data_IF_431127266823
#
_entry.id   IF_431127266823
#
_cell.length_a   1.000
_cell.length_b   1.000
_cell.length_c   1.000
_cell.angle_alpha   90.00
_cell.angle_beta   90.00
_cell.angle_gamma   90.00
#
_symmetry.space_group_name_H-M   'P 1'
#
loop_
_entity.id
_entity.type
_entity.pdbx_description
1 polymer ?
#
# COMPACT_ATOMS: atom_id res chain seq x y z
N UNK A 1 35.97 -74.14 -14.87
CA UNK A 1 35.59 -74.58 -13.55
C UNK A 1 34.77 -73.14 -13.26
N UNK A 2 33.66 -73.75 -12.86
CA UNK A 2 32.06 -73.19 -12.59
C UNK A 2 32.14 -72.26 -11.13
N UNK A 3 31.67 -71.48 -11.00
CA UNK A 3 30.97 -70.83 -9.52
C UNK A 3 31.59 -69.68 -8.95
N UNK A 4 30.84 -68.82 -8.82
CA UNK A 4 29.25 -68.27 -8.45
C UNK A 4 28.69 -66.90 -7.52
N UNK A 5 27.91 -66.09 -7.82
CA UNK A 5 27.17 -65.14 -6.77
C UNK A 5 28.22 -64.48 -6.19
N UNK A 6 27.62 -63.26 -5.99
CA UNK A 6 26.73 -62.63 -6.67
C UNK A 6 26.58 -61.08 -5.47
N UNK A 7 26.27 -59.85 -5.75
CA UNK A 7 25.28 -58.95 -4.84
C UNK A 7 25.10 -57.60 -5.80
N UNK A 8 24.08 -57.29 -5.72
CA UNK A 8 22.75 -56.16 -6.08
C UNK A 8 23.43 -55.05 -5.61
N UNK A 9 23.78 -54.44 -6.07
CA UNK A 9 23.44 -52.93 -5.98
C UNK A 9 22.97 -52.17 -7.14
N UNK A 10 21.74 -51.98 -7.43
CA UNK A 10 21.00 -51.11 -8.09
C UNK A 10 20.70 -49.40 -7.21
N UNK A 11 21.87 -48.44 -7.58
CA UNK A 11 21.38 -47.49 -6.91
C UNK A 11 21.17 -46.24 -8.19
N UNK A 12 20.33 -45.41 -8.44
CA UNK A 12 19.70 -44.69 -8.78
C UNK A 12 20.30 -43.74 -8.02
N UNK A 13 20.93 -42.61 -8.43
CA UNK A 13 20.98 -41.14 -8.24
C UNK A 13 20.00 -40.42 -8.69
N UNK A 14 18.89 -39.73 -8.55
CA UNK A 14 18.37 -38.56 -8.85
C UNK A 14 19.04 -37.49 -9.29
N UNK A 15 18.15 -36.85 -10.61
CA UNK A 15 18.71 -35.61 -11.34
C UNK A 15 17.77 -34.66 -9.76
N UNK A 16 18.94 -34.02 -8.97
CA UNK A 16 18.45 -33.17 -8.37
C UNK A 16 19.21 -31.56 -9.45
N UNK A 17 17.62 -31.56 -9.99
CA UNK A 17 17.44 -29.94 -10.76
C UNK A 17 16.67 -29.08 -9.94
N UNK A 18 18.08 -28.62 -9.19
CA UNK A 18 17.46 -27.41 -8.14
C UNK A 18 16.58 -26.24 -8.74
N UNK A 19 15.39 -26.21 -8.76
CA UNK A 19 14.63 -25.63 -8.52
C UNK A 19 15.04 -24.38 -8.08
N UNK A 20 15.95 -23.41 -8.28
CA UNK A 20 15.72 -22.02 -7.55
C UNK A 20 14.34 -21.40 -7.71
N UNK A 21 13.38 -21.67 -7.26
CA UNK A 21 11.61 -20.95 -7.10
C UNK A 21 12.17 -19.42 -7.00
N UNK A 22 12.43 -18.90 -7.96
CA UNK A 22 12.08 -17.17 -8.14
C UNK A 22 11.01 -16.74 -7.39
N UNK A 23 11.08 -16.64 -6.23
CA UNK A 23 9.89 -16.06 -5.61
C UNK A 23 9.68 -14.36 -5.65
N UNK A 24 8.83 -14.27 -7.03
CA UNK A 24 8.03 -13.17 -7.41
C UNK A 24 7.64 -12.56 -6.32
N UNK A 25 8.17 -11.39 -5.29
CA UNK A 25 7.54 -10.40 -4.30
C UNK A 25 6.21 -10.25 -5.44
N UNK A 26 4.88 -10.29 -4.80
CA UNK A 26 4.07 -10.00 -4.87
C UNK A 26 3.97 -8.40 -5.36
N UNK A 27 3.15 -8.60 -6.21
CA UNK A 27 2.61 -6.77 -6.97
C UNK A 27 1.53 -6.57 -6.93
N UNK A 28 1.31 -5.78 -5.45
CA UNK A 28 -0.36 -5.88 -5.59
C UNK A 28 -0.66 -5.29 -6.46
N UNK A 29 -2.18 -6.04 -6.82
CA UNK A 29 -2.88 -5.19 -7.91
C UNK A 29 -4.52 -5.70 -7.11
N UNK A 30 -5.24 -4.57 -6.63
CA UNK A 30 -6.87 -5.43 -5.93
C UNK A 30 -6.96 -4.07 -5.88
N UNK A 31 -8.70 -4.30 -5.57
CA UNK A 31 -9.32 -3.51 -5.15
C UNK A 31 -10.11 -3.79 -3.80
N UNK A 32 -10.81 -2.86 -2.58
CA UNK A 32 -11.33 -2.70 -1.61
C UNK A 32 -12.53 -2.07 -0.92
N UNK A 33 -12.85 -2.24 0.05
CA UNK A 33 -13.43 -0.86 0.92
C UNK A 33 -12.01 -0.79 1.93
N UNK A 34 -12.08 0.76 2.46
CA UNK A 34 -11.24 1.35 2.82
C UNK A 34 -11.88 2.32 4.07
N UNK A 35 -11.12 1.50 5.44
CA UNK A 35 -12.30 2.08 6.69
C UNK A 35 -11.01 2.56 7.29
N UNK A 36 -11.49 4.22 7.56
CA UNK A 36 -10.16 5.15 8.00
C UNK A 36 -11.12 5.57 10.05
N UNK A 37 -9.87 5.37 10.55
CA UNK A 37 -10.51 5.51 11.81
C UNK A 37 -9.73 6.91 12.52
N UNK A 38 -10.16 7.69 12.76
CA UNK A 38 -9.47 9.03 13.24
C UNK A 38 -9.26 8.64 14.93
N UNK A 39 -8.22 9.72 15.80
CA UNK A 39 -8.44 10.11 16.29
C UNK A 39 -9.17 9.93 17.80
N UNK A 40 -10.07 9.95 17.76
CA UNK A 40 -11.61 10.37 17.97
C UNK A 40 -12.70 9.28 18.02
N UNK A 41 -12.01 8.64 16.86
CA UNK A 41 -13.16 6.92 16.84
C UNK A 41 -13.89 7.13 15.70
N UNK A 42 -14.02 8.60 15.11
CA UNK A 42 -14.53 8.55 13.94
C UNK A 42 -14.37 7.80 12.84
N UNK A 43 -14.86 7.20 12.16
CA UNK A 43 -14.97 6.08 10.91
C UNK A 43 -15.57 7.03 10.54
N UNK A 44 -14.39 6.82 8.99
CA UNK A 44 -14.71 6.92 7.62
C UNK A 44 -14.66 6.02 6.54
N UNK A 45 -15.95 5.58 5.36
CA UNK A 45 -15.89 4.81 4.43
C UNK A 45 -15.19 5.10 3.24
N UNK A 46 -14.36 3.76 2.66
CA UNK A 46 -14.50 4.29 1.26
C UNK A 46 -13.98 3.28 0.53
N UNK A 47 -13.43 3.49 -0.52
CA UNK A 47 -12.89 2.43 -1.78
C UNK A 47 -11.24 3.00 -1.49
N UNK A 48 -10.56 1.65 -1.83
CA UNK A 48 -9.28 2.02 -2.28
C UNK A 48 -8.80 0.95 -3.61
N UNK A 49 -8.17 1.35 -4.38
CA UNK A 49 -7.76 0.63 -5.64
C UNK A 49 -6.37 0.69 -5.83
N UNK A 50 -5.48 -0.55 -6.32
CA UNK A 50 -3.98 -0.29 -5.89
C UNK A 50 -3.64 -0.86 -7.52
N UNK A 51 -2.91 -0.55 -8.11
CA UNK A 51 -1.73 -1.47 -9.29
C UNK A 51 -0.30 -1.11 -8.73
N UNK A 52 0.03 -2.43 -8.40
CA UNK A 52 1.75 -2.62 -7.95
C UNK A 52 2.19 -1.61 -7.29
N UNK A 53 2.98 -0.82 -6.96
CA UNK A 53 3.46 -0.14 -5.76
C UNK A 53 3.37 0.83 -5.58
N UNK A 54 2.88 1.61 -7.27
CA UNK A 54 3.18 2.84 -7.53
C UNK A 54 1.67 3.46 -7.83
N UNK A 55 0.65 3.07 -7.79
CA UNK A 55 -0.49 3.37 -8.41
C UNK A 55 -1.44 3.40 -7.32
N UNK A 56 -2.14 3.96 -6.75
CA UNK A 56 -2.87 3.74 -5.89
C UNK A 56 -4.27 5.13 -5.59
N UNK A 57 -5.47 4.53 -5.91
CA UNK A 57 -6.93 5.42 -5.96
C UNK A 57 -7.62 5.45 -4.97
N UNK A 58 -8.12 6.65 -4.23
CA UNK A 58 -8.81 6.38 -2.99
C UNK A 58 -9.92 7.27 -3.03
N UNK A 59 -11.10 6.53 -2.99
CA UNK A 59 -12.50 7.29 -3.18
C UNK A 59 -13.44 7.60 -1.37
N UNK A 60 -12.83 8.76 -1.41
CA UNK A 60 -13.61 8.62 0.26
C UNK A 60 -15.06 9.12 0.56
N UNK A 61 -16.10 8.51 1.17
CA UNK A 61 -17.39 8.95 0.80
C UNK A 61 -17.54 10.07 2.37
N UNK A 62 -17.69 11.42 2.08
CA UNK A 62 -18.40 12.42 3.30
C UNK A 62 -19.96 12.22 2.75
N UNK A 63 -20.87 12.35 3.52
CA UNK A 63 -21.94 12.10 3.10
C UNK A 63 -21.91 11.50 1.44
N UNK A 64 -23.03 12.88 0.90
CA UNK A 64 -23.14 12.35 -0.54
C UNK A 64 -22.19 12.98 -1.50
N UNK A 65 -21.15 13.60 -1.00
CA UNK A 65 -20.07 13.83 -1.55
C UNK A 65 -18.77 12.67 -1.83
N UNK A 66 -17.90 12.47 -2.81
CA UNK A 66 -16.93 11.18 -3.03
C UNK A 66 -16.07 12.46 -2.86
N UNK A 67 -14.90 12.05 -2.42
CA UNK A 67 -13.43 12.62 -2.46
C UNK A 67 -12.63 11.72 -2.89
N UNK A 68 -12.01 12.01 -4.35
CA UNK A 68 -11.31 11.17 -5.15
C UNK A 68 -9.88 11.62 -5.30
N UNK A 69 -8.82 10.96 -4.27
CA UNK A 69 -7.68 11.02 -4.11
C UNK A 69 -6.47 9.46 -5.02
N UNK A 70 -5.61 10.16 -5.63
CA UNK A 70 -5.02 9.51 -6.82
C UNK A 70 -3.40 10.04 -6.46
N UNK A 71 -2.42 8.62 -5.83
CA UNK A 71 -1.26 8.56 -5.71
C UNK A 71 -0.85 7.88 -6.81
N UNK A 72 0.51 9.18 -7.52
CA UNK A 72 0.90 8.85 -8.35
C UNK A 72 2.78 8.74 -7.79
N UNK A 73 3.13 7.78 -6.80
CA UNK A 73 4.51 7.77 -6.86
C UNK A 73 5.69 7.26 -7.52
N UNK A 74 5.38 6.52 -8.90
CA UNK A 74 6.31 6.93 -9.95
C UNK A 74 6.47 7.99 -10.29
N UNK A 75 5.39 8.91 -10.62
CA UNK A 75 5.71 10.94 -10.82
C UNK A 75 5.92 11.74 -9.51
N UNK A 76 5.88 11.02 -8.48
CA UNK A 76 5.95 11.57 -7.05
C UNK A 76 5.10 13.08 -6.96
N UNK A 77 3.78 12.49 -7.15
CA UNK A 77 2.43 13.58 -6.49
C UNK A 77 1.34 12.82 -6.59
N UNK A 78 0.28 13.72 -5.93
CA UNK A 78 -0.74 12.47 -5.57
C UNK A 78 -1.84 14.19 -6.49
N UNK A 79 -3.07 13.48 -6.77
CA UNK A 79 -4.18 14.58 -7.05
C UNK A 79 -5.62 14.12 -6.67
N UNK A 80 -5.83 14.77 -6.01
CA UNK A 80 -7.17 15.07 -5.66
C UNK A 80 -8.07 15.76 -6.43
N UNK A 81 -9.57 15.01 -6.56
CA UNK A 81 -10.02 15.36 -8.09
C UNK A 81 -11.09 16.62 -6.80
N UNK A 82 -11.58 17.54 -7.69
CA UNK A 82 -12.26 18.50 -6.76
C UNK A 82 -13.70 18.33 -7.50
N UNK A 83 -14.92 19.36 -6.96
CA UNK A 83 -16.07 19.45 -7.91
C UNK A 83 -15.84 20.15 -9.01
N UNK A 84 -16.59 20.48 -10.04
CA UNK A 84 -16.19 21.00 -10.99
C UNK A 84 -15.23 20.87 -11.63
N UNK A 85 -15.11 19.69 -11.89
CA UNK A 85 -13.82 18.77 -13.15
C UNK A 85 -12.81 19.81 -13.06
N UNK A 86 -12.32 19.88 -11.59
CA UNK A 86 -10.56 20.35 -11.56
C UNK A 86 -10.37 19.54 -10.40
N UNK A 87 -8.62 19.41 -10.61
CA UNK A 87 -8.23 19.14 -9.51
C UNK A 87 -7.05 19.57 -9.10
N UNK A 88 -6.61 19.15 -7.62
CA UNK A 88 -5.66 20.05 -7.03
C UNK A 88 -4.11 18.83 -7.31
N UNK A 89 -3.11 19.40 -7.47
CA UNK A 89 -1.76 18.22 -7.81
C UNK A 89 -0.75 18.79 -6.52
N UNK A 90 -0.48 17.77 -5.96
CA UNK A 90 0.69 18.31 -5.05
C UNK A 90 2.01 16.90 -5.00
N UNK A 91 2.99 18.01 -4.19
CA UNK A 91 4.27 17.24 -4.65
C UNK A 91 4.16 16.00 -3.11
N UNK A 92 4.21 14.38 -3.53
CA UNK A 92 4.13 14.02 -3.20
C UNK A 92 5.53 12.35 -3.02
N UNK A 93 6.29 12.56 -2.41
CA UNK A 93 7.21 12.06 -2.85
C UNK A 93 7.28 10.64 -2.25
N UNK A 94 6.66 10.27 -1.20
CA UNK A 94 6.42 9.14 -0.31
C UNK A 94 4.93 9.10 -0.29
N UNK A 95 4.95 7.31 -0.27
CA UNK A 95 3.29 7.20 0.30
C UNK A 95 3.16 7.19 2.00
N UNK A 96 2.02 7.98 2.30
CA UNK A 96 1.86 8.40 3.96
C UNK A 96 1.41 7.11 4.82
N UNK A 97 0.74 5.98 3.91
CA UNK A 97 0.38 4.74 4.31
C UNK A 97 1.67 3.41 4.64
N UNK A 98 3.14 4.24 4.04
CA UNK A 98 4.14 3.13 4.21
C UNK A 98 5.38 4.12 4.73
N UNK A 99 6.75 3.23 5.10
CA UNK A 99 7.24 3.38 5.51
C UNK A 99 8.10 4.47 4.63
N UNK A 100 8.57 6.67 5.32
CA UNK A 100 9.21 7.07 4.52
C UNK A 100 10.80 6.60 4.36
N UNK A 101 11.28 6.38 3.47
CA UNK A 101 12.60 5.50 3.20
C UNK A 101 13.83 6.71 3.39
N UNK A 102 12.82 7.67 2.99
CA UNK A 102 14.26 9.43 3.22
C UNK A 102 14.49 9.55 4.93
N UNK A 103 13.52 8.69 5.83
CA UNK A 103 13.80 9.26 7.04
C UNK A 103 14.25 8.37 7.88
N UNK A 104 15.23 8.68 8.85
CA UNK A 104 15.76 7.51 10.09
C UNK A 104 14.63 6.76 10.78
N UNK A 105 14.49 5.79 10.71
CA UNK A 105 13.70 4.80 11.60
C UNK A 105 14.13 3.16 12.65
N UNK A 106 13.49 3.21 13.41
CA UNK A 106 13.81 1.73 14.02
C UNK A 106 12.63 0.53 13.45
N UNK A 107 13.27 -0.40 13.09
CA UNK A 107 12.27 -1.06 12.22
C UNK A 107 11.90 -2.45 13.87
N UNK A 108 10.67 -2.68 14.18
CA UNK A 108 10.53 -3.88 14.91
C UNK A 108 9.31 -5.21 14.43
N UNK A 109 10.09 -6.15 14.13
CA UNK A 109 8.51 -6.87 14.35
C UNK A 109 8.12 -7.41 15.67
N UNK A 110 6.71 -7.33 15.58
CA UNK A 110 5.76 -7.30 17.01
C UNK A 110 5.20 -8.78 17.12
N UNK A 111 5.08 -9.07 15.65
CA UNK A 111 4.43 -10.51 15.68
C UNK A 111 4.03 -10.70 14.22
N UNK A 112 2.65 -11.79 14.88
CA UNK A 112 2.21 -12.33 13.34
C UNK A 112 0.34 -12.22 13.84
N UNK A 113 -0.78 -11.78 13.19
CA UNK A 113 -2.09 -12.20 13.27
C UNK A 113 -2.86 -11.99 11.56
N UNK A 114 -3.60 -12.98 11.89
CA UNK A 114 -4.51 -12.94 10.31
C UNK A 114 -5.54 -11.85 10.19
N UNK A 115 -5.86 -10.94 9.33
CA UNK A 115 -6.45 -9.97 9.22
C UNK A 115 -7.31 -9.40 7.76
N UNK A 116 -8.23 -9.74 7.94
CA UNK A 116 -9.28 -9.82 6.53
C UNK A 116 -9.55 -10.88 6.24
N UNK A 117 -8.58 -12.18 6.60
CA UNK A 117 -8.16 -13.35 5.75
C UNK A 117 -7.03 -13.37 6.04
N UNK A 118 -5.86 -12.69 5.59
CA UNK A 118 -5.12 -12.17 5.17
C UNK A 118 -3.66 -12.64 6.36
N UNK A 119 -2.84 -13.92 6.11
CA UNK A 119 -1.91 -13.92 7.15
C UNK A 119 -0.85 -12.72 6.95
N UNK A 120 -0.69 -11.86 8.27
CA UNK A 120 -0.15 -10.70 8.07
C UNK A 120 1.30 -10.80 9.50
N UNK A 121 2.27 -10.32 9.03
CA UNK A 121 3.53 -9.79 9.87
C UNK A 121 3.43 -8.57 10.53
N UNK A 122 2.90 -7.76 11.90
CA UNK A 122 3.14 -6.70 12.21
C UNK A 122 4.28 -6.51 12.67
N UNK A 123 4.80 -5.44 11.85
CA UNK A 123 5.65 -4.55 11.80
C UNK A 123 5.86 -3.39 12.36
N UNK A 124 6.23 -2.56 13.20
CA UNK A 124 6.38 -1.33 13.65
C UNK A 124 7.85 -0.38 13.30
N UNK A 125 7.31 0.54 12.83
CA UNK A 125 8.89 1.63 12.22
C UNK A 125 8.51 2.48 13.53
N UNK A 126 9.17 3.21 13.65
CA UNK A 126 9.56 4.27 15.04
C UNK A 126 10.70 5.17 14.41
N UNK A 127 9.96 6.30 14.07
CA UNK A 127 10.70 7.27 13.52
C UNK A 127 11.75 8.16 14.11
N UNK A 128 12.90 8.34 14.20
CA UNK A 128 13.83 8.73 15.24
C UNK A 128 13.15 10.40 15.56
N UNK A 129 12.76 11.56 14.36
CA UNK A 129 12.23 12.42 14.40
C UNK A 129 11.01 12.34 15.18
N UNK A 130 10.91 12.63 16.18
CA UNK A 130 9.39 12.27 17.14
C UNK A 130 8.35 12.86 16.46
N UNK A 131 8.15 13.83 15.34
CA UNK A 131 7.59 14.60 14.83
C UNK A 131 6.39 13.65 13.58
N UNK A 132 6.87 12.60 13.89
CA UNK A 132 6.39 11.80 12.57
C UNK A 132 6.13 10.48 13.40
N UNK A 133 6.25 10.67 15.08
CA UNK A 133 5.88 9.33 15.28
C UNK A 133 6.08 7.83 15.18
N UNK A 134 5.50 6.98 15.06
CA UNK A 134 5.14 5.43 14.76
C UNK A 134 3.93 5.02 13.93
N UNK A 135 4.80 4.13 12.81
CA UNK A 135 3.69 3.53 11.61
C UNK A 135 3.96 2.29 12.54
N UNK A 136 2.67 1.23 13.09
CA UNK A 136 2.40 -0.12 12.96
C UNK A 136 1.79 -0.51 11.32
N UNK A 137 2.25 -1.34 10.83
CA UNK A 137 1.57 -2.49 9.34
C UNK A 137 1.26 -3.69 10.17
N UNK A 138 0.61 -4.07 9.43
CA UNK A 138 -0.13 -5.67 8.67
C UNK A 138 0.15 -5.51 7.60
N UNK A 139 1.39 -6.08 7.53
CA UNK A 139 1.69 -6.57 6.33
C UNK A 139 1.14 -7.92 5.79
N UNK A 140 1.01 -8.66 4.52
CA UNK A 140 0.62 -9.60 3.71
C UNK A 140 1.56 -9.38 3.01
N UNK A 141 2.33 -10.52 3.07
CA UNK A 141 3.57 -11.26 1.92
C UNK A 141 2.30 -11.49 0.76
N UNK A 142 1.62 -12.63 0.89
CA UNK A 142 0.66 -12.90 0.04
C UNK A 142 0.21 -11.42 -1.21
N UNK A 143 -0.55 -10.30 -0.14
CA UNK A 143 -1.14 -9.21 -0.83
C UNK A 143 -0.01 -8.53 -1.53
N UNK A 144 1.44 -8.71 -1.14
CA UNK A 144 2.39 -7.71 -1.02
C UNK A 144 1.89 -6.04 -0.58
N UNK A 145 1.00 -6.19 0.54
CA UNK A 145 0.87 -4.68 0.94
C UNK A 145 0.04 -5.04 2.48
N UNK A 146 0.19 -3.64 3.17
CA UNK A 146 -0.41 -3.75 4.55
C UNK A 146 -1.72 -3.90 4.14
N UNK A 147 -2.54 -4.71 5.22
CA UNK A 147 -3.85 -4.79 5.09
C UNK A 147 -4.78 -4.17 6.43
N UNK A 148 -3.69 -3.54 7.25
CA UNK A 148 -4.44 -2.35 8.40
C UNK A 148 -2.95 -2.02 8.52
N UNK A 149 -3.50 -0.10 8.86
CA UNK A 149 -2.02 0.30 9.10
C UNK A 149 -1.99 1.01 10.36
N UNK A 150 -1.80 1.87 11.63
CA UNK A 150 -1.79 2.58 12.72
C UNK A 150 -0.61 3.60 12.69
N UNK A 151 -1.25 4.81 12.71
CA UNK A 151 -0.37 5.80 13.31
C UNK A 151 -0.46 6.04 14.58
N UNK A 152 0.78 6.26 14.98
CA UNK A 152 0.99 6.79 16.60
C UNK A 152 1.58 8.04 16.97
N UNK A 153 1.06 8.66 17.70
CA UNK A 153 2.20 9.74 18.38
C UNK A 153 3.17 9.34 18.88
N UNK A 154 4.39 10.00 19.18
CA UNK A 154 5.60 9.99 20.20
C UNK A 154 5.10 9.01 21.56
N UNK A 155 4.05 9.19 21.71
CA UNK A 155 3.97 8.45 22.87
C UNK A 155 3.38 7.36 23.13
N UNK A 156 3.40 7.20 21.95
CA UNK A 156 2.61 5.61 21.38
C UNK A 156 0.78 6.07 21.52
N UNK A 157 0.44 7.20 21.55
CA UNK A 157 -1.13 6.70 21.42
C UNK A 157 -1.85 7.14 19.59
N UNK A 158 -2.94 6.24 19.60
CA UNK A 158 -3.31 6.08 17.79
C UNK A 158 -4.12 7.31 17.75
N UNK A 159 -3.01 7.71 16.41
CA UNK A 159 -3.70 8.78 15.93
C UNK A 159 -4.66 8.22 14.89
N UNK A 160 -4.57 7.46 14.12
CA UNK A 160 -5.11 6.90 13.08
C UNK A 160 -5.40 5.43 12.66
N UNK A 161 -6.38 4.75 12.20
CA UNK A 161 -5.92 3.71 11.89
C UNK A 161 -6.62 3.42 10.19
N UNK A 162 -6.18 3.01 9.20
CA UNK A 162 -6.59 2.57 8.12
C UNK A 162 -6.91 1.09 8.04
N UNK A 163 -7.72 0.47 7.34
CA UNK A 163 -8.15 -0.89 7.05
C UNK A 163 -8.49 -1.35 5.77
N UNK A 164 -8.28 -2.29 5.38
CA UNK A 164 -8.82 -2.54 4.35
C UNK A 164 -9.76 -4.42 4.10
N UNK A 165 -10.88 -4.15 3.61
CA UNK A 165 -11.89 -5.00 3.76
C UNK A 165 -12.18 -5.67 2.62
N UNK A 166 -13.14 -6.55 2.44
CA UNK A 166 -13.44 -7.25 0.76
C UNK A 166 -13.00 -6.70 -0.17
N UNK A 167 -11.40 -7.63 0.02
CA UNK A 167 -10.15 -6.81 -0.68
C UNK A 167 -10.25 -8.37 -1.75
N UNK A 168 -10.26 -7.45 -3.18
CA UNK A 168 -11.19 -8.40 -4.71
C UNK A 168 -9.44 -8.20 -5.13
N UNK A 169 -8.33 -9.20 -5.09
CA UNK A 169 -7.30 -9.26 -5.62
C UNK A 169 -7.71 -9.31 -7.82
N UNK A 170 -6.58 -9.16 -8.18
CA UNK A 170 -6.83 -8.36 -9.64
C UNK A 170 -6.31 -7.14 -10.44
N UNK A 171 -6.22 -7.37 -11.40
CA UNK A 171 -5.48 -6.15 -12.31
C UNK A 171 -6.73 -4.79 -12.07
N UNK A 172 -6.27 -3.81 -12.24
CA UNK A 172 -6.77 -2.67 -12.02
C UNK A 172 -6.92 -1.54 -13.29
N UNK A 173 -8.10 -1.35 -13.40
CA UNK A 173 -7.79 -0.35 -14.96
C UNK A 173 -7.16 0.47 -15.15
N UNK A 174 -5.89 1.14 -15.95
CA UNK A 174 -5.12 1.94 -15.93
C UNK A 174 -5.74 3.46 -15.51
N UNK A 175 -6.64 3.67 -16.73
CA UNK A 175 -7.80 4.92 -16.64
C UNK A 175 -8.37 5.36 -14.72
N UNK A 176 -7.89 3.99 -14.14
CA UNK A 176 -8.68 4.65 -12.63
C UNK A 176 -7.60 5.62 -11.79
N UNK A 177 -6.37 5.52 -12.62
CA UNK A 177 -4.88 6.17 -11.99
C UNK A 177 -4.55 7.56 -12.76
N UNK A 178 -5.51 7.78 -13.56
CA UNK A 178 -5.22 8.95 -14.38
C UNK A 178 -6.09 10.27 -14.31
N UNK A 179 -5.79 11.20 -14.44
CA UNK A 179 -6.80 12.34 -14.37
C UNK A 179 -7.77 12.23 -15.56
N UNK A 180 -9.67 12.09 -15.34
CA UNK A 180 -10.63 12.30 -16.23
C UNK A 180 -10.34 12.84 -17.13
N UNK A 181 -11.21 12.97 -18.15
CA UNK A 181 -10.98 13.75 -19.37
C UNK A 181 -11.73 14.97 -19.08
N UNK A 182 -11.56 16.37 -19.47
CA UNK A 182 -12.14 17.67 -19.05
C UNK A 182 -12.24 18.07 -17.65
N UNK A 183 -10.71 17.35 -17.06
CA UNK A 183 -10.55 17.97 -15.61
C UNK A 183 -9.10 19.11 -16.13
N UNK A 184 -9.36 20.19 -15.34
CA UNK A 184 -8.58 21.46 -15.24
C UNK A 184 -7.75 21.51 -13.92
N UNK A 185 -6.62 21.62 -14.36
CA UNK A 185 -5.68 21.95 -13.10
C UNK A 185 -6.28 23.41 -12.04
N UNK A 186 -6.43 22.87 -10.51
CA UNK A 186 -6.96 24.11 -9.87
C UNK A 186 -5.85 24.66 -9.45
N UNK A 187 -6.17 25.97 -10.21
CA UNK A 187 -4.56 27.06 -9.63
C UNK A 187 -5.34 28.21 -9.30
N UNK A 188 -4.49 28.31 -8.03
CA UNK A 188 -4.37 30.12 -7.26
C UNK A 188 -3.81 30.64 -8.22
N UNK A 189 -4.10 31.18 -9.17
CA UNK A 189 -3.73 32.42 -10.04
C UNK A 189 -4.54 33.56 -9.31
N UNK A 190 -3.24 34.26 -8.13
CA UNK A 190 -3.91 35.85 -7.59
C UNK A 190 -4.32 36.66 -8.99
N UNK A 191 -5.18 37.10 -9.05
CA UNK A 191 -6.09 38.40 -10.03
C UNK A 191 -5.06 39.34 -9.75
N UNK A 192 -3.47 39.27 -10.18
CA UNK A 192 -3.05 41.01 -10.17
C UNK A 192 -4.00 41.60 -10.70
N UNK A 193 -4.48 42.68 -10.08
CA UNK A 193 -4.79 43.81 -10.93
C UNK A 193 -3.45 44.34 -11.39
N UNK A 194 -3.14 44.44 -12.62
CA UNK A 194 -2.22 45.15 -13.36
C UNK A 194 -2.97 45.98 -13.81
N UNK A 195 -3.44 47.53 -13.95
CA UNK A 195 -3.11 48.69 -14.73
C UNK A 195 -1.82 49.06 -14.65
N UNK A 196 -1.22 49.35 -16.18
CA UNK A 196 -0.49 49.83 -16.25
C UNK A 196 -0.51 51.40 -15.97
#
# INVERSE_FOLDING_TARGET
MAKRIGSRLFFLIVVALIVSGLVLAATPEFSGEMILTDAKGKVTTGKIYVQGTDKIRQEISDGDEVSVTILRLDKKLSWTLLPEQQYMEVNLPFDPNQPNLDLEYEVKTLGSETVNGYPCQIIQYTYQERKYGILVQWFSEELGFAVKTQTKDAKGKVTSTVEYRNIVEGKQPDELFEIPSGYTKFSIIPKLPFSF
#
